data_IF_893971006035
#
_entry.id   IF_893971006035
#
_cell.length_a   1.000
_cell.length_b   1.000
_cell.length_c   1.000
_cell.angle_alpha   90.00
_cell.angle_beta   90.00
_cell.angle_gamma   90.00
#
_symmetry.space_group_name_H-M   'P 1'
#
loop_
_entity.id
_entity.type
_entity.pdbx_description
1 polymer ?
#
# COMPACT_ATOMS: atom_id res chain seq x y z
N UNK A 1 9.80 13.85 11.28
CA UNK A 1 9.34 12.64 10.34
C UNK A 1 10.46 12.55 9.15
N UNK A 2 10.68 11.57 8.51
CA UNK A 2 11.81 11.77 7.37
C UNK A 2 10.58 11.32 6.37
N UNK A 3 9.96 12.17 5.77
CA UNK A 3 9.21 12.10 4.39
C UNK A 3 9.73 11.55 3.21
N UNK A 4 9.55 10.11 3.24
CA UNK A 4 10.30 9.85 1.33
C UNK A 4 9.55 10.07 0.44
N UNK A 5 8.94 11.51 0.13
CA UNK A 5 8.08 11.89 -0.66
C UNK A 5 7.76 11.04 -1.87
N UNK A 6 9.05 10.45 -2.58
CA UNK A 6 8.65 9.88 -4.08
C UNK A 6 8.27 7.87 -3.59
N UNK A 7 8.72 7.52 -2.43
CA UNK A 7 8.25 6.31 -1.94
C UNK A 7 6.31 6.65 -1.80
N UNK A 8 6.22 7.54 -1.11
CA UNK A 8 4.56 7.55 -0.99
C UNK A 8 4.30 8.00 -1.97
N UNK A 9 4.65 8.70 -2.86
CA UNK A 9 3.91 8.82 -4.51
C UNK A 9 3.92 7.69 -4.84
N UNK A 10 4.63 6.75 -4.94
CA UNK A 10 4.92 5.55 -5.25
C UNK A 10 4.01 4.90 -5.34
N UNK A 11 3.65 4.34 -3.87
CA UNK A 11 2.51 3.52 -3.21
C UNK A 11 1.56 3.88 -3.34
N UNK A 12 0.93 5.04 -3.43
CA UNK A 12 -0.03 6.29 -3.29
C UNK A 12 -0.33 5.75 -4.71
N UNK A 13 -0.02 5.74 -6.29
CA UNK A 13 0.02 5.51 -7.26
C UNK A 13 -0.46 4.12 -6.84
N UNK A 14 0.83 3.09 -6.55
CA UNK A 14 0.20 1.44 -6.74
C UNK A 14 -1.01 1.57 -6.10
N UNK A 15 -1.32 1.54 -4.95
CA UNK A 15 -2.75 1.52 -4.32
C UNK A 15 -3.42 1.85 -5.29
N UNK A 16 -3.56 3.18 -5.60
CA UNK A 16 -4.87 4.12 -6.60
C UNK A 16 -5.18 2.70 -7.98
N UNK A 17 -3.70 2.15 -7.98
CA UNK A 17 -4.19 0.81 -9.42
C UNK A 17 -4.31 0.29 -8.52
N UNK A 18 -4.56 -0.56 -8.06
CA UNK A 18 -4.87 -1.95 -7.29
C UNK A 18 -6.36 -1.64 -7.24
N UNK A 19 -6.64 -0.23 -6.79
CA UNK A 19 -8.04 -0.06 -6.50
C UNK A 19 -9.37 -0.24 -7.43
N UNK A 20 -8.48 0.67 -8.64
CA UNK A 20 -9.22 0.83 -10.09
C UNK A 20 -9.30 -0.54 -10.70
N UNK A 21 -8.29 -1.66 -10.62
CA UNK A 21 -8.67 -2.63 -11.10
C UNK A 21 -9.18 -3.80 -10.48
N UNK A 22 -9.52 -3.58 -8.83
CA UNK A 22 -10.38 -4.59 -8.60
C UNK A 22 -11.69 -3.73 -8.03
N UNK A 23 -12.02 -3.42 -8.83
CA UNK A 23 -13.73 -2.60 -9.29
C UNK A 23 -14.41 -1.92 -8.21
N UNK A 24 -13.86 -1.78 -6.68
CA UNK A 24 -14.43 -1.49 -5.79
C UNK A 24 -14.04 -0.16 -5.52
N UNK A 25 -15.49 1.14 -5.30
CA UNK A 25 -14.86 2.71 -5.10
C UNK A 25 -14.23 2.86 -4.18
N UNK A 26 -13.21 3.90 -4.46
CA UNK A 26 -12.43 4.76 -3.30
C UNK A 26 -13.09 4.85 -1.85
N UNK A 27 -14.34 5.37 -1.96
CA UNK A 27 -15.51 5.54 -0.90
C UNK A 27 -15.62 4.55 -0.15
N UNK A 28 -15.77 3.60 -0.83
CA UNK A 28 -16.07 2.10 0.03
C UNK A 28 -14.65 1.62 0.32
N UNK A 29 -13.30 1.78 -0.23
CA UNK A 29 -12.23 1.79 0.43
C UNK A 29 -12.07 2.44 1.70
N UNK A 30 -12.75 3.56 1.96
CA UNK A 30 -12.41 4.57 3.04
C UNK A 30 -13.18 3.85 4.19
N UNK A 31 -14.13 3.38 3.55
CA UNK A 31 -15.38 3.08 4.83
C UNK A 31 -14.94 1.58 5.47
N UNK A 32 -14.98 0.91 4.56
CA UNK A 32 -14.33 -0.59 4.82
C UNK A 32 -13.10 -0.64 5.37
N UNK A 33 -11.96 0.15 5.59
CA UNK A 33 -10.50 0.56 5.97
C UNK A 33 -11.15 1.17 8.01
N UNK A 34 -11.97 1.63 7.83
CA UNK A 34 -12.04 2.84 8.83
C UNK A 34 -11.45 4.06 8.90
N UNK A 35 -10.62 4.58 7.44
CA UNK A 35 -10.20 5.44 7.23
C UNK A 35 -11.38 6.97 6.68
N UNK A 36 -11.16 7.66 7.25
CA UNK A 36 -11.89 9.35 6.74
C UNK A 36 -11.32 9.14 4.82
N UNK A 37 -12.17 9.42 4.46
CA UNK A 37 -11.50 9.30 2.72
C UNK A 37 -10.69 10.49 2.92
N UNK A 38 -10.70 11.66 3.33
CA UNK A 38 -9.63 12.91 2.88
C UNK A 38 -8.25 12.30 3.64
N UNK A 39 -8.02 11.16 3.94
CA UNK A 39 -6.96 10.93 4.58
C UNK A 39 -6.82 9.71 3.48
N UNK A 40 -7.50 8.64 3.31
CA UNK A 40 -7.12 8.25 2.14
C UNK A 40 -6.66 8.77 0.52
N UNK A 41 -7.30 9.90 0.77
CA UNK A 41 -6.89 10.56 -0.88
C UNK A 41 -5.79 11.52 -0.42
N UNK A 42 -5.85 11.93 0.54
CA UNK A 42 -4.42 12.43 0.77
C UNK A 42 -3.41 11.46 0.63
N UNK A 43 -2.86 10.69 1.18
CA UNK A 43 -2.26 9.10 1.34
C UNK A 43 -2.48 9.16 -0.53
N UNK A 44 -3.16 8.54 -0.85
CA UNK A 44 -3.34 8.43 -2.51
C UNK A 44 -2.09 9.50 -3.30
N UNK A 45 -2.23 10.60 -3.03
CA UNK A 45 -1.38 11.34 -3.60
C UNK A 45 -0.03 11.71 -3.14
N UNK A 46 0.42 10.85 -2.05
CA UNK A 46 1.85 11.08 -1.84
C UNK A 46 1.89 11.96 -0.78
N UNK A 47 0.55 13.03 0.03
CA UNK A 47 0.87 13.84 0.89
C UNK A 47 1.10 13.58 2.14
N UNK A 48 0.96 12.04 2.48
CA UNK A 48 1.23 11.44 3.67
C UNK A 48 1.01 9.74 3.32
N UNK A 49 2.44 8.96 4.28
CA UNK A 49 2.53 8.14 4.41
C UNK A 49 1.70 7.64 4.67
N UNK A 50 1.53 5.97 4.22
CA UNK A 50 0.72 4.31 4.82
C UNK A 50 1.37 3.84 5.76
N UNK A 51 0.81 3.56 6.73
CA UNK A 51 1.14 2.61 7.65
C UNK A 51 1.12 1.40 7.27
N UNK A 52 2.10 0.15 8.09
CA UNK A 52 1.64 -0.98 7.59
C UNK A 52 -0.18 -1.38 7.95
N UNK A 53 -0.19 -0.80 8.67
CA UNK A 53 -1.63 -1.68 9.37
C UNK A 53 -2.64 -0.95 7.66
N UNK A 54 -2.47 0.00 7.82
CA UNK A 54 -3.34 1.06 6.22
C UNK A 54 -3.07 -0.14 5.42
N UNK A 55 -2.17 -0.70 4.65
CA UNK A 55 -1.80 -1.68 3.75
C UNK A 55 -2.23 -2.72 4.12
N UNK A 56 -2.04 -3.74 5.09
CA UNK A 56 -2.98 -4.66 5.81
C UNK A 56 -4.76 -4.45 5.28
N UNK A 57 -4.88 -3.53 5.64
CA UNK A 57 -6.66 -3.36 5.64
C UNK A 57 -6.73 -2.88 4.18
N UNK A 58 -6.26 -2.24 3.54
CA UNK A 58 -6.61 -2.09 2.17
C UNK A 58 -6.58 -3.54 1.62
N UNK A 59 -5.08 -4.12 1.47
CA UNK A 59 -4.90 -5.43 0.89
C UNK A 59 -6.41 -6.18 1.25
N UNK A 60 -6.63 -6.40 2.51
CA UNK A 60 -7.91 -7.17 2.99
C UNK A 60 -9.24 -7.09 2.02
N UNK A 61 -9.15 -5.43 2.10
CA UNK A 61 -10.42 -5.18 1.72
C UNK A 61 -10.58 -5.11 -0.22
N UNK A 62 -9.14 -4.91 -0.89
CA UNK A 62 -9.17 -5.80 -2.35
C UNK A 62 -8.48 -6.92 -2.30
N UNK A 63 -8.91 -7.77 -1.58
CA UNK A 63 -8.68 -9.16 -2.00
C UNK A 63 -7.41 -9.71 -2.55
N UNK A 64 -6.38 -8.65 -2.42
CA UNK A 64 -5.18 -8.85 -3.27
C UNK A 64 -4.07 -9.00 -1.77
N UNK A 65 -3.00 -10.04 -2.06
CA UNK A 65 -1.74 -10.26 -1.37
C UNK A 65 -1.21 -8.77 -1.04
N UNK A 66 -0.66 -8.80 0.24
CA UNK A 66 -0.01 -7.23 0.86
C UNK A 66 1.70 -6.98 -0.08
N UNK A 67 2.05 -7.93 -0.38
CA UNK A 67 3.22 -8.13 -0.98
C UNK A 67 3.10 -7.23 -2.71
N UNK A 68 1.88 -6.95 -2.91
CA UNK A 68 1.63 -6.37 -4.57
C UNK A 68 1.89 -4.60 -3.81
N UNK A 69 1.96 -4.56 -2.58
CA UNK A 69 2.13 -3.23 -2.47
C UNK A 69 3.74 -2.59 -1.82
N UNK A 70 4.44 -3.87 -2.36
CA UNK A 70 6.10 -3.49 -1.66
C UNK A 70 6.86 -3.10 -2.63
N UNK A 71 7.95 -2.21 -2.59
CA UNK A 71 8.35 -1.60 -4.10
C UNK A 71 9.44 -2.85 -4.82
N UNK A 72 9.30 -2.87 -6.07
CA UNK A 72 10.32 -3.95 -6.96
C UNK A 72 11.56 -3.73 -6.49
N UNK A 73 12.38 -2.87 -5.72
CA UNK A 73 13.41 -3.22 -5.05
C UNK A 73 13.35 -4.48 -3.92
N UNK A 74 12.25 -5.13 -3.39
CA UNK A 74 11.86 -5.81 -2.52
C UNK A 74 11.79 -6.94 -2.91
N UNK A 75 11.83 -7.04 -4.34
CA UNK A 75 11.35 -8.29 -5.04
C UNK A 75 12.71 -9.27 -5.50
N UNK A 76 13.74 -8.62 -4.95
CA UNK A 76 15.04 -9.27 -5.23
C UNK A 76 16.07 -9.05 -3.91
N UNK A 77 15.85 -10.25 -3.10
CA UNK A 77 17.28 -11.51 -2.80
C UNK A 77 16.61 -12.18 -2.55
N UNK A 78 16.51 -13.25 -3.17
CA UNK A 78 16.53 -15.21 -2.61
C UNK A 78 17.90 -15.33 -1.89
N UNK A 79 17.91 -14.50 -0.83
CA UNK A 79 19.14 -14.61 0.46
C UNK A 79 18.17 -15.75 1.10
N UNK A 80 18.32 -17.14 0.49
CA UNK A 80 18.51 -18.49 1.21
C UNK A 80 19.54 -18.41 2.02
N UNK A 81 19.98 -17.26 3.03
CA UNK A 81 20.92 -17.67 4.08
C UNK A 81 20.89 -19.10 4.41
N UNK A 82 21.45 -20.46 3.92
CA UNK A 82 21.98 -21.29 4.85
C UNK A 82 22.64 -21.10 5.98
N UNK A 83 21.72 -20.98 6.99
CA UNK A 83 22.40 -20.95 8.64
C UNK A 83 23.22 -22.05 8.38
N UNK A 84 24.51 -21.81 8.34
CA UNK A 84 25.43 -22.84 8.65
C UNK A 84 25.39 -23.34 10.34
N UNK A 85 24.91 -24.91 9.67
CA UNK A 85 24.92 -24.97 11.50
C UNK A 85 26.87 -26.02 12.14
#
# INVERSE_FOLDING_TARGET
MITNTSTDTWLGQKVQSVIASSGIKKTAVAEKTGMPYSTLNSKLRGYSSFTFDDIIRIAQVLKCDPCVFLPPSFRQSGMVQKVAA
#
